data_IF_986714571835
#
_entry.id   IF_986714571835
#
_cell.length_a   1.000
_cell.length_b   1.000
_cell.length_c   1.000
_cell.angle_alpha   90.00
_cell.angle_beta   90.00
_cell.angle_gamma   90.00
#
_symmetry.space_group_name_H-M   'P 1'
#
loop_
_entity.id
_entity.type
_entity.pdbx_description
1 polymer ?
#
# COMPACT_ATOMS: atom_id res chain seq x y z
N UNK A 1 19.63 5.65 -11.39
CA UNK A 1 18.28 6.23 -11.52
C UNK A 1 16.95 5.09 -11.57
N UNK A 2 16.10 4.86 -11.35
CA UNK A 2 15.06 4.04 -11.91
C UNK A 2 14.80 4.51 -13.66
N UNK A 3 14.73 5.51 -13.75
CA UNK A 3 14.91 5.92 -15.18
C UNK A 3 16.13 5.12 -16.04
N UNK A 4 17.17 4.62 -15.53
CA UNK A 4 18.34 4.02 -16.10
C UNK A 4 18.23 2.27 -16.31
N UNK A 5 16.92 1.67 -15.59
CA UNK A 5 16.51 0.27 -15.76
C UNK A 5 15.66 0.00 -17.35
N UNK A 6 16.45 -0.95 -17.92
CA UNK A 6 15.72 -1.12 -19.08
C UNK A 6 14.25 -1.44 -18.89
N UNK A 7 14.35 -2.33 -17.94
CA UNK A 7 12.88 -3.06 -17.70
C UNK A 7 12.30 -2.64 -17.07
N UNK A 8 12.23 -1.03 -16.50
CA UNK A 8 11.40 -0.02 -16.27
C UNK A 8 10.71 0.66 -17.61
N UNK A 9 11.23 0.91 -18.43
CA UNK A 9 11.08 1.75 -19.49
C UNK A 9 9.44 1.15 -20.63
N UNK A 10 9.45 0.18 -20.75
CA UNK A 10 7.55 -0.61 -21.40
C UNK A 10 6.85 -0.05 -20.45
N UNK A 11 7.08 0.31 -18.92
CA UNK A 11 6.08 0.59 -18.09
C UNK A 11 6.48 1.90 -17.53
N UNK A 12 7.04 2.73 -17.83
CA UNK A 12 6.97 4.46 -17.99
C UNK A 12 6.96 4.87 -19.29
N UNK A 13 5.62 5.62 -19.29
CA UNK A 13 5.21 6.46 -20.92
C UNK A 13 5.94 7.81 -20.26
N UNK A 14 5.39 9.02 -20.42
CA UNK A 14 5.62 10.46 -21.07
C UNK A 14 5.22 11.01 -19.57
N UNK A 15 6.10 11.97 -18.82
CA UNK A 15 5.98 13.25 -17.89
C UNK A 15 4.54 14.26 -18.35
N UNK A 16 3.69 14.10 -17.16
CA UNK A 16 2.80 14.63 -17.09
C UNK A 16 2.56 15.68 -16.14
N UNK A 17 3.04 17.01 -17.04
CA UNK A 17 3.67 18.09 -15.75
C UNK A 17 2.22 18.89 -15.14
N UNK A 18 1.06 18.28 -15.24
CA UNK A 18 -0.16 18.95 -14.92
C UNK A 18 -0.11 17.92 -13.38
N UNK A 19 0.33 16.74 -13.37
CA UNK A 19 -0.05 16.10 -12.42
C UNK A 19 1.35 15.65 -11.63
N UNK A 20 3.27 16.57 -12.55
CA UNK A 20 4.05 16.42 -11.94
C UNK A 20 4.81 14.74 -11.31
N UNK A 21 4.04 14.56 -12.51
CA UNK A 21 4.57 12.34 -12.26
C UNK A 21 4.87 11.83 -13.55
N UNK A 22 5.00 10.63 -14.09
CA UNK A 22 5.26 10.11 -15.47
C UNK A 22 3.86 8.95 -15.33
N UNK A 23 3.50 8.87 -16.59
CA UNK A 23 2.48 7.97 -16.95
C UNK A 23 3.14 6.77 -16.46
N UNK A 24 2.47 5.96 -15.70
CA UNK A 24 2.94 4.50 -15.44
C UNK A 24 2.20 3.01 -15.63
N UNK A 25 2.06 2.16 -16.88
CA UNK A 25 1.41 1.35 -16.73
C UNK A 25 2.11 0.07 -16.17
N UNK A 26 0.95 -0.56 -15.24
CA UNK A 26 1.36 -1.74 -14.41
C UNK A 26 1.85 -2.78 -15.14
N UNK A 27 2.82 -3.90 -14.69
CA UNK A 27 3.09 -5.33 -15.00
C UNK A 27 2.03 -5.92 -14.99
N UNK A 28 1.46 -5.75 -14.33
CA UNK A 28 -0.01 -6.63 -13.74
C UNK A 28 -1.32 -5.80 -14.13
N UNK A 29 -2.33 -6.18 -14.53
CA UNK A 29 -3.49 -5.23 -14.24
C UNK A 29 -4.06 -5.38 -12.91
N UNK A 30 -3.97 -6.58 -12.42
CA UNK A 30 -4.30 -6.46 -11.32
C UNK A 30 -3.79 -5.72 -10.00
N UNK A 31 -2.65 -5.20 -10.36
CA UNK A 31 -2.13 -4.20 -9.47
C UNK A 31 -2.79 -2.98 -9.13
N UNK A 32 -3.44 -2.45 -10.35
CA UNK A 32 -3.86 -0.93 -9.95
C UNK A 32 -5.40 -1.39 -8.69
N UNK A 33 -6.00 -3.01 -9.37
CA UNK A 33 -7.41 -2.91 -9.00
C UNK A 33 -7.22 -3.48 -7.31
N UNK A 34 -6.32 -3.90 -6.85
CA UNK A 34 -5.61 -4.18 -5.55
C UNK A 34 -5.11 -2.70 -5.23
N UNK A 35 -4.48 -1.53 -5.63
CA UNK A 35 -4.24 -0.44 -4.99
C UNK A 35 -5.12 0.19 -4.55
N UNK A 36 -6.60 0.39 -5.41
CA UNK A 36 -7.61 0.72 -5.36
C UNK A 36 -8.09 0.08 -4.29
N UNK A 37 -8.46 -1.04 -3.72
CA UNK A 37 -9.34 -1.95 -2.89
C UNK A 37 -8.26 -1.76 -1.38
N UNK A 38 -7.18 -1.48 -1.80
CA UNK A 38 -6.12 -0.95 -0.01
C UNK A 38 -6.99 0.35 0.03
N UNK A 39 -6.95 1.65 -0.99
CA UNK A 39 -7.19 2.43 -0.50
C UNK A 39 -8.41 2.84 -0.23
N UNK A 40 -9.36 2.47 -0.45
CA UNK A 40 -10.84 2.52 -0.08
C UNK A 40 -10.83 1.83 1.33
N UNK A 41 -10.42 0.62 1.56
CA UNK A 41 -10.16 -0.21 3.02
C UNK A 41 -9.39 0.83 3.68
N UNK A 42 -8.78 1.58 3.46
CA UNK A 42 -7.45 2.04 4.41
C UNK A 42 -8.73 3.78 4.75
N UNK A 43 -8.99 4.00 3.69
CA UNK A 43 -10.43 5.25 4.22
C UNK A 43 -10.90 5.17 5.19
N UNK A 44 -11.66 3.75 4.88
CA UNK A 44 -13.03 3.43 5.69
C UNK A 44 -12.55 2.93 7.51
N UNK A 45 -11.51 2.54 6.87
CA UNK A 45 -10.59 2.34 8.41
C UNK A 45 -10.77 3.46 8.88
N UNK A 46 -9.97 4.45 8.29
CA UNK A 46 -9.75 5.88 9.06
C UNK A 46 -10.92 6.80 9.44
N UNK A 47 -11.93 6.67 8.95
CA UNK A 47 -13.12 7.47 8.99
C UNK A 47 -13.68 6.72 10.19
N UNK A 48 -13.95 5.07 10.32
CA UNK A 48 -13.86 4.67 11.38
C UNK A 48 -13.22 4.73 12.99
N UNK A 49 -11.80 5.44 12.66
CA UNK A 49 -11.43 5.24 13.76
C UNK A 49 -10.87 4.01 14.57
N UNK A 50 -10.58 3.38 13.33
CA UNK A 50 -10.10 1.88 13.34
C UNK A 50 -8.72 1.66 13.98
N UNK A 51 -8.31 0.74 15.14
CA UNK A 51 -6.63 1.17 15.46
C UNK A 51 -5.83 0.55 14.23
N UNK A 52 -5.07 1.45 13.83
CA UNK A 52 -4.03 0.65 12.89
C UNK A 52 -3.47 -0.25 12.51
N UNK A 53 -3.41 -1.69 13.63
CA UNK A 53 -2.79 -2.50 13.45
C UNK A 53 -3.86 -3.51 13.05
N UNK A 54 -5.27 -3.31 13.13
CA UNK A 54 -6.34 -4.18 12.18
C UNK A 54 -6.70 -3.72 11.09
N UNK A 55 -6.51 -2.57 10.83
CA UNK A 55 -6.04 -1.84 9.26
C UNK A 55 -5.04 -2.33 8.79
N UNK A 56 -4.02 -2.78 9.06
CA UNK A 56 -2.84 -3.56 8.46
C UNK A 56 -3.01 -4.98 8.44
N UNK A 57 -3.72 -5.39 9.63
CA UNK A 57 -3.87 -7.05 9.51
C UNK A 57 -5.49 -7.42 8.20
N UNK A 58 -5.87 -6.30 8.19
CA UNK A 58 -7.14 -6.38 6.40
C UNK A 58 -6.26 -5.81 5.52
N UNK A 59 -5.26 -4.99 5.47
CA UNK A 59 -4.73 -4.74 4.51
C UNK A 59 -3.81 -5.94 3.67
N UNK A 60 -2.88 -6.83 4.88
CA UNK A 60 -2.08 -7.88 4.72
C UNK A 60 -2.93 -9.13 3.98
N UNK A 61 -4.31 -9.44 4.61
CA UNK A 61 -5.22 -10.31 4.50
C UNK A 61 -5.59 -10.05 2.97
N UNK A 62 -6.02 -8.83 2.14
CA UNK A 62 -5.90 -8.23 1.04
C UNK A 62 -4.99 -8.72 -0.01
N UNK A 63 -4.00 -8.34 0.12
CA UNK A 63 -2.89 -8.50 0.00
C UNK A 63 -2.43 -9.66 -0.73
N UNK A 64 -2.55 -10.75 0.41
CA UNK A 64 -2.48 -12.03 0.10
C UNK A 64 -3.25 -12.96 -0.71
N UNK A 65 -4.79 -12.89 -0.81
CA UNK A 65 -6.14 -12.84 -1.55
C UNK A 65 -5.52 -12.51 -2.85
N UNK A 66 -4.98 -11.09 -3.47
CA UNK A 66 -5.13 -10.99 -4.37
C UNK A 66 -4.14 -11.59 -5.02
N UNK A 67 -2.59 -12.07 -4.26
CA UNK A 67 -1.68 -12.99 -4.64
C UNK A 67 -2.01 -14.52 -4.72
N UNK A 68 -3.22 -14.92 -5.21
CA UNK A 68 -3.76 -16.47 -4.89
C UNK A 68 -2.95 -17.21 -3.47
N UNK A 69 -3.02 -16.43 -2.03
CA UNK A 69 -1.98 -17.24 -1.04
C UNK A 69 -3.50 -17.11 -0.58
N UNK A 70 -4.14 -17.88 0.46
CA UNK A 70 -5.02 -18.17 1.47
C UNK A 70 -4.13 -17.55 2.71
N UNK A 71 -4.26 -16.87 3.49
CA UNK A 71 -3.87 -16.46 4.88
C UNK A 71 -4.02 -17.77 5.08
N UNK A 72 -2.66 -17.97 6.53
CA UNK A 72 -2.28 -19.16 7.20
C UNK A 72 -3.49 -19.34 7.71
N UNK A 73 -4.29 -20.82 8.29
CA UNK A 73 -5.51 -21.75 8.45
C UNK A 73 -5.22 -21.31 10.11
N UNK A 74 -3.84 -20.43 10.31
CA UNK A 74 -3.26 -20.00 11.85
C UNK A 74 -4.07 -18.94 12.31
N UNK A 75 -4.89 -18.50 11.65
CA UNK A 75 -5.01 -17.18 11.67
C UNK A 75 -5.35 -15.73 12.27
N UNK A 76 -3.98 -15.84 13.05
CA UNK A 76 -3.48 -15.34 13.40
C UNK A 76 -2.57 -14.44 13.06
N UNK A 77 -2.55 -12.81 12.72
CA UNK A 77 -1.75 -11.98 11.81
C UNK A 77 -0.49 -12.96 12.76
N UNK A 78 1.58 -12.99 12.19
CA UNK A 78 1.77 -12.83 13.23
C UNK A 78 2.27 -11.94 14.11
N UNK A 79 2.61 -11.69 15.40
CA UNK A 79 2.27 -10.43 16.36
C UNK A 79 2.89 -9.31 16.00
N UNK A 80 2.14 -8.54 15.47
CA UNK A 80 3.28 -7.09 15.17
C UNK A 80 4.67 -6.54 16.29
N UNK A 81 5.65 -7.04 16.42
CA UNK A 81 6.37 -6.81 17.38
C UNK A 81 6.12 -5.09 17.99
N UNK A 82 6.36 -5.37 19.52
CA UNK A 82 6.16 -4.27 20.13
C UNK A 82 7.52 -3.18 19.44
N UNK A 83 6.73 -2.33 20.18
CA UNK A 83 7.60 -1.02 19.26
C UNK A 83 7.11 -0.50 17.84
N UNK A 84 6.59 -1.43 17.45
CA UNK A 84 6.52 -0.96 15.58
C UNK A 84 5.06 -0.47 15.59
N UNK A 85 4.32 -0.48 16.82
CA UNK A 85 3.53 0.82 16.51
C UNK A 85 3.17 2.02 17.81
N UNK A 86 4.16 1.95 18.97
CA UNK A 86 4.87 3.31 19.72
C UNK A 86 5.96 4.01 19.01
N UNK A 87 5.88 5.46 18.64
CA UNK A 87 6.24 6.58 18.60
C UNK A 87 6.68 6.48 16.97
N UNK A 88 6.25 6.12 16.43
CA UNK A 88 5.97 5.58 14.83
C UNK A 88 5.84 7.26 14.64
N UNK A 89 6.80 8.65 13.32
CA UNK A 89 6.11 9.86 13.36
C UNK A 89 5.08 9.47 12.20
N UNK A 90 4.01 10.42 12.12
CA UNK A 90 2.90 10.60 11.64
C UNK A 90 3.29 11.88 10.41
N UNK A 91 2.48 11.82 9.57
CA UNK A 91 2.00 12.90 8.30
C UNK A 91 1.26 13.59 9.20
N UNK A 92 0.66 13.91 10.21
CA UNK A 92 0.21 14.80 11.15
C UNK A 92 0.46 15.07 12.07
N UNK A 93 2.28 14.80 12.74
CA UNK A 93 2.70 15.39 13.37
C UNK A 93 3.45 16.64 12.71
N UNK A 94 4.11 17.72 13.45
CA UNK A 94 3.85 19.47 13.11
C UNK A 94 5.46 19.76 12.29
N UNK A 95 6.51 18.23 12.92
CA UNK A 95 7.83 18.60 11.98
C UNK A 95 7.42 17.99 10.27
N UNK A 96 6.18 17.48 10.11
CA UNK A 96 5.88 16.94 8.56
C UNK A 96 5.90 18.39 8.05
N UNK A 97 5.77 19.12 8.41
CA UNK A 97 5.56 20.48 7.62
C UNK A 97 6.61 21.09 7.18
#
# INVERSE_FOLDING_TARGET
LLLERPEMRPHLGGYDAERLSYRWTPIDPDSDRLQARLAALVEQSAAGSEPIIETFVKVRAAALEAAGRSPSPAGRAEPILAGSTEGRPRLTEPWFC
#
